data_IF_636386276666
#
_entry.id   IF_636386276666
#
_cell.length_a   1.000
_cell.length_b   1.000
_cell.length_c   1.000
_cell.angle_alpha   90.00
_cell.angle_beta   90.00
_cell.angle_gamma   90.00
#
_symmetry.space_group_name_H-M   'P 1'
#
loop_
_entity.id
_entity.type
_entity.pdbx_description
1 polymer ?
#
# COMPACT_ATOMS: atom_id res chain seq x y z
N UNK A 1 21.79 -10.82 15.84
CA UNK A 1 22.39 -9.37 15.16
C UNK A 1 23.28 -8.69 16.31
N UNK A 2 22.86 -8.54 17.24
CA UNK A 2 23.46 -8.30 18.13
C UNK A 2 24.52 -8.89 19.11
N UNK A 3 23.53 -9.97 19.25
CA UNK A 3 25.29 -11.15 19.51
C UNK A 3 26.11 -11.28 18.79
N UNK A 4 25.75 -11.25 17.53
CA UNK A 4 27.19 -11.52 16.35
C UNK A 4 27.78 -10.52 16.65
N UNK A 5 27.37 -9.46 16.73
CA UNK A 5 28.58 -7.99 16.53
C UNK A 5 28.72 -7.98 18.01
N UNK A 6 28.35 -8.38 19.11
CA UNK A 6 29.42 -8.61 20.69
C UNK A 6 30.35 -9.48 20.54
N UNK A 7 29.91 -10.27 19.98
CA UNK A 7 31.15 -11.91 19.49
C UNK A 7 32.23 -11.64 18.79
N UNK A 8 32.21 -10.51 17.68
CA UNK A 8 32.93 -9.74 17.08
C UNK A 8 34.12 -8.67 17.57
N UNK A 9 33.67 -8.53 18.86
CA UNK A 9 34.11 -7.29 20.17
C UNK A 9 35.06 -8.47 20.80
N UNK A 10 35.18 -9.79 21.37
CA UNK A 10 34.95 -10.51 22.10
C UNK A 10 36.36 -11.26 21.50
N UNK A 11 37.88 -10.87 21.29
CA UNK A 11 38.63 -12.25 20.65
C UNK A 11 38.54 -13.16 21.90
N UNK A 12 37.76 -14.74 21.64
CA UNK A 12 38.57 -15.97 21.42
C UNK A 12 37.79 -16.72 21.46
N UNK A 13 38.18 -17.48 19.89
CA UNK A 13 38.07 -19.10 19.63
C UNK A 13 36.52 -19.00 19.08
N UNK A 14 35.07 -18.54 18.16
CA UNK A 14 34.36 -19.35 17.63
C UNK A 14 34.68 -18.48 16.16
N UNK A 15 34.91 -19.30 15.24
CA UNK A 15 35.41 -19.35 13.96
C UNK A 15 34.70 -19.44 12.84
N UNK A 16 32.85 -18.70 13.44
CA UNK A 16 32.07 -18.07 12.56
C UNK A 16 32.80 -17.00 11.68
N UNK A 17 32.67 -16.78 10.47
CA UNK A 17 33.27 -15.53 10.04
C UNK A 17 31.94 -14.53 9.57
N UNK A 18 32.03 -13.74 10.81
CA UNK A 18 31.03 -12.62 11.20
C UNK A 18 31.77 -11.67 10.33
N UNK A 19 32.25 -11.82 9.49
CA UNK A 19 32.41 -10.66 8.98
C UNK A 19 31.84 -10.79 7.33
N UNK A 20 31.87 -12.41 7.16
CA UNK A 20 31.26 -12.60 6.28
C UNK A 20 29.55 -12.71 5.88
N UNK A 21 28.96 -12.81 7.64
CA UNK A 21 27.64 -12.83 8.05
C UNK A 21 27.15 -11.14 7.72
N UNK A 22 28.09 -10.52 8.59
CA UNK A 22 27.88 -9.09 8.55
C UNK A 22 27.91 -8.09 6.90
N UNK A 23 28.31 -8.71 6.54
CA UNK A 23 28.83 -8.50 4.81
C UNK A 23 26.69 -8.47 4.12
N UNK A 24 26.26 -9.76 4.41
CA UNK A 24 24.92 -10.26 4.27
C UNK A 24 24.13 -9.03 4.54
N UNK A 25 24.17 -8.27 5.35
CA UNK A 25 22.89 -6.99 5.50
C UNK A 25 23.46 -5.89 4.59
N UNK A 26 22.54 -5.48 4.19
CA UNK A 26 22.89 -4.40 3.09
C UNK A 26 22.59 -3.10 3.76
N UNK A 27 22.58 -3.08 5.21
CA UNK A 27 21.82 -1.79 5.43
C UNK A 27 23.03 -1.46 6.78
N UNK A 28 24.04 -2.42 6.73
CA UNK A 28 25.19 -2.01 7.22
C UNK A 28 26.65 -1.59 6.86
N UNK A 29 26.68 -0.47 7.60
CA UNK A 29 28.00 0.21 6.47
C UNK A 29 29.32 -0.67 7.03
N UNK A 30 30.02 -0.46 5.85
CA UNK A 30 31.30 -1.63 5.34
C UNK A 30 32.34 -1.41 6.29
N UNK A 31 32.39 0.39 6.63
CA UNK A 31 33.17 1.32 6.68
C UNK A 31 33.36 0.85 8.43
N UNK A 32 32.37 1.02 9.34
CA UNK A 32 32.12 0.82 10.54
C UNK A 32 31.12 0.24 11.17
N UNK A 33 31.62 -1.62 11.53
CA UNK A 33 31.52 -2.46 12.10
C UNK A 33 30.98 -2.88 13.05
N UNK A 34 31.50 -1.68 13.99
CA UNK A 34 31.58 -2.18 15.61
C UNK A 34 30.79 -1.02 16.09
N UNK A 35 29.68 -0.10 15.63
CA UNK A 35 28.99 0.36 16.44
C UNK A 35 27.77 0.79 15.28
N UNK A 36 26.80 1.49 15.34
CA UNK A 36 25.26 1.60 14.48
C UNK A 36 25.09 2.86 14.90
N UNK A 37 25.75 3.72 13.48
CA UNK A 37 25.67 4.72 13.64
C UNK A 37 24.38 5.77 12.77
N UNK A 38 24.82 6.74 12.28
CA UNK A 38 23.45 7.64 11.92
C UNK A 38 23.64 7.10 9.84
N UNK A 39 24.83 6.42 9.33
CA UNK A 39 25.36 5.99 8.08
C UNK A 39 24.26 4.40 8.09
N UNK A 40 24.31 3.72 9.09
CA UNK A 40 23.70 2.22 9.25
C UNK A 40 21.80 3.01 9.38
N UNK A 41 21.35 4.04 10.05
CA UNK A 41 20.21 4.27 9.98
C UNK A 41 19.73 4.32 8.48
N UNK A 42 20.33 5.28 7.67
CA UNK A 42 20.48 5.88 6.70
C UNK A 42 20.25 4.72 5.49
N UNK A 43 21.20 3.83 5.67
CA UNK A 43 21.03 2.25 4.45
C UNK A 43 19.97 1.34 5.29
N UNK A 44 19.62 1.36 6.49
CA UNK A 44 18.66 0.66 6.68
C UNK A 44 17.39 1.44 6.03
N UNK A 45 16.74 2.78 6.13
CA UNK A 45 15.60 3.22 5.47
C UNK A 45 15.57 2.92 4.13
N UNK A 46 16.59 3.05 3.14
CA UNK A 46 16.67 2.35 2.22
C UNK A 46 16.53 1.17 1.56
N UNK A 47 17.15 0.30 2.20
CA UNK A 47 16.86 -1.30 2.23
C UNK A 47 15.54 -1.61 2.91
N UNK A 48 14.75 -0.90 3.98
CA UNK A 48 13.92 -1.20 4.06
C UNK A 48 12.73 -0.31 2.76
N UNK A 49 12.46 0.75 2.02
CA UNK A 49 11.95 1.46 1.44
C UNK A 49 11.86 0.47 -0.14
N UNK A 50 13.24 0.12 -0.19
CA UNK A 50 13.34 -1.05 -1.51
C UNK A 50 12.51 -2.48 -1.11
N UNK A 51 12.66 -3.16 0.06
CA UNK A 51 12.26 -4.17 -0.23
C UNK A 51 10.65 -4.19 0.01
N UNK A 52 9.81 -2.83 0.67
CA UNK A 52 8.87 -2.71 0.40
C UNK A 52 7.70 -2.51 -1.13
N UNK A 53 9.26 -1.54 -2.13
CA UNK A 53 8.71 -1.64 -3.07
C UNK A 53 8.91 -2.63 -4.02
N UNK A 54 9.77 -3.60 -3.31
CA UNK A 54 9.47 -4.96 -4.28
C UNK A 54 8.56 -5.73 -3.85
N UNK A 55 7.80 -5.39 -2.57
CA UNK A 55 6.95 -6.16 -2.41
C UNK A 55 5.72 -5.95 -2.73
N UNK A 56 5.60 -4.66 -3.49
CA UNK A 56 4.73 -3.73 -4.25
C UNK A 56 4.62 -4.23 -5.77
N UNK A 57 6.04 -4.24 -5.87
CA UNK A 57 5.90 -5.04 -7.80
C UNK A 57 5.87 -6.43 -7.42
N UNK A 58 6.18 -7.07 -6.82
CA UNK A 58 5.40 -8.85 -6.83
C UNK A 58 3.95 -8.45 -6.68
N UNK A 59 3.15 -7.53 -6.03
CA UNK A 59 1.81 -7.91 -5.72
C UNK A 59 1.14 -7.25 -6.77
N UNK A 60 1.85 -6.75 -7.57
CA UNK A 60 1.42 -6.10 -9.37
C UNK A 60 1.17 -7.26 -10.01
N UNK A 61 2.44 -7.95 -10.09
CA UNK A 61 2.58 -9.24 -10.87
C UNK A 61 1.60 -10.47 -10.50
N UNK A 62 1.23 -10.67 -9.07
CA UNK A 62 0.43 -11.85 -8.78
C UNK A 62 -0.69 -10.82 -9.11
N UNK A 63 -1.47 -9.55 -8.88
CA UNK A 63 -2.83 -9.12 -9.62
C UNK A 63 -2.56 -9.68 -10.89
N UNK A 64 -1.81 -9.54 -11.56
CA UNK A 64 -1.73 -9.78 -13.34
C UNK A 64 -2.04 -11.04 -13.42
N UNK A 65 -1.55 -11.88 -12.84
CA UNK A 65 -1.39 -13.43 -12.93
C UNK A 65 -2.72 -14.07 -12.46
N UNK A 66 -3.37 -12.99 -11.91
CA UNK A 66 -5.15 -13.63 -10.72
C UNK A 66 -5.88 -13.27 -12.00
N UNK A 67 -5.78 -12.25 -12.66
CA UNK A 67 -7.39 -11.26 -13.74
C UNK A 67 -6.84 -12.30 -14.96
N UNK A 68 -5.56 -12.93 -15.23
CA UNK A 68 -5.18 -13.23 -16.63
C UNK A 68 -5.77 -15.04 -16.43
N UNK A 69 -5.54 -15.37 -15.20
CA UNK A 69 -5.79 -16.99 -14.24
C UNK A 69 -7.59 -16.49 -14.82
N UNK A 70 -8.34 -15.86 -14.06
CA UNK A 70 -9.58 -15.74 -14.14
C UNK A 70 -10.43 -15.11 -15.70
N UNK A 71 -10.07 -15.10 -16.40
CA UNK A 71 -10.31 -14.56 -17.35
C UNK A 71 -10.09 -16.23 -18.26
N UNK A 72 -8.97 -16.68 -18.41
CA UNK A 72 -9.05 -17.89 -18.97
C UNK A 72 -9.88 -19.00 -18.10
N UNK A 73 -10.17 -18.79 -17.00
CA UNK A 73 -11.12 -19.86 -16.81
C UNK A 73 -12.66 -19.66 -17.25
N UNK A 74 -12.93 -18.31 -17.44
CA UNK A 74 -14.21 -17.53 -17.82
C UNK A 74 -14.36 -18.69 -19.11
N UNK A 75 -13.19 -18.05 -19.97
CA UNK A 75 -13.55 -18.37 -21.62
C UNK A 75 -13.35 -19.98 -21.82
N UNK A 76 -12.72 -20.66 -21.15
CA UNK A 76 -12.33 -21.50 -20.96
C UNK A 76 -14.13 -22.80 -20.86
N UNK A 77 -14.59 -22.13 -19.83
CA UNK A 77 -16.11 -22.30 -19.14
C UNK A 77 -17.15 -21.65 -20.47
N UNK A 78 -17.12 -20.53 -20.93
CA UNK A 78 -17.89 -20.39 -21.95
C UNK A 78 -17.62 -21.42 -23.06
N UNK A 79 -16.62 -22.06 -23.22
CA UNK A 79 -16.27 -23.04 -24.38
C UNK A 79 -16.95 -24.50 -24.13
N UNK A 80 -17.29 -24.61 -23.03
CA UNK A 80 -17.81 -25.43 -22.69
C UNK A 80 -19.37 -25.75 -22.53
N UNK A 81 -20.02 -24.86 -23.00
CA UNK A 81 -21.63 -24.15 -23.14
C UNK A 81 -21.74 -24.36 -24.31
N UNK A 82 -23.12 -24.86 -24.35
CA UNK A 82 -24.11 -24.54 -25.58
C UNK A 82 -23.93 -22.88 -26.32
N UNK A 83 -24.67 -22.84 -27.42
CA UNK A 83 -24.33 -21.24 -28.16
C UNK A 83 -25.95 -21.01 -27.04
N UNK A 84 -26.09 -21.17 -26.87
CA UNK A 84 -27.73 -20.64 -25.82
C UNK A 84 -27.29 -20.07 -24.57
N UNK A 85 -26.29 -21.25 -24.05
CA UNK A 85 -25.98 -20.66 -22.92
C UNK A 85 -25.34 -19.82 -22.44
N UNK A 86 -24.16 -20.19 -23.70
CA UNK A 86 -22.99 -18.85 -23.99
C UNK A 86 -23.37 -17.68 -24.06
N UNK A 87 -24.18 -17.27 -24.93
CA UNK A 87 -25.18 -16.16 -25.17
C UNK A 87 -25.51 -15.72 -23.68
N UNK A 88 -26.17 -16.43 -23.42
CA UNK A 88 -26.95 -16.17 -21.43
C UNK A 88 -25.98 -15.46 -21.02
N UNK A 89 -24.99 -16.83 -20.79
CA UNK A 89 -23.90 -16.22 -19.79
C UNK A 89 -23.17 -14.56 -20.08
N UNK A 90 -22.90 -14.49 -21.40
CA UNK A 90 -22.53 -13.68 -21.90
C UNK A 90 -22.85 -12.26 -21.70
N UNK A 91 -24.22 -12.42 -21.80
CA UNK A 91 -25.12 -11.44 -21.56
C UNK A 91 -25.01 -10.71 -19.62
N UNK A 92 -25.29 -11.88 -19.21
CA UNK A 92 -24.90 -11.78 -17.73
C UNK A 92 -23.35 -10.34 -17.28
N UNK A 93 -22.28 -11.58 -18.03
CA UNK A 93 -21.25 -10.91 -17.30
C UNK A 93 -21.26 -9.62 -17.92
N UNK A 94 -21.96 -8.90 -19.10
CA UNK A 94 -21.82 -7.54 -19.82
C UNK A 94 -22.98 -6.83 -18.33
N UNK A 95 -23.96 -7.49 -17.99
CA UNK A 95 -24.48 -6.89 -16.97
C UNK A 95 -23.75 -6.76 -15.83
N UNK A 96 -22.98 -7.58 -14.83
CA UNK A 96 -22.66 -7.58 -14.19
C UNK A 96 -21.57 -6.48 -14.11
N UNK A 97 -21.31 -6.49 -15.57
CA UNK A 97 -20.27 -5.13 -14.86
C UNK A 97 -20.34 -3.96 -15.58
N UNK A 98 -21.61 -3.51 -15.75
CA UNK A 98 -22.53 -2.45 -15.93
C UNK A 98 -23.01 -2.31 -14.69
N UNK A 99 -23.09 -3.16 -13.68
CA UNK A 99 -23.56 -3.05 -12.90
C UNK A 99 -22.41 -2.60 -11.41
N UNK A 100 -21.28 -3.00 -11.79
CA UNK A 100 -20.08 -2.73 -11.08
C UNK A 100 -19.70 -1.07 -11.76
N UNK A 101 -19.90 -0.93 -12.76
CA UNK A 101 -19.52 0.34 -12.80
C UNK A 101 -20.39 1.92 -12.41
N UNK A 102 -21.88 1.46 -12.10
CA UNK A 102 -22.61 2.41 -11.86
C UNK A 102 -22.40 2.39 -10.07
N UNK A 103 -21.71 3.39 -10.09
CA UNK A 103 -21.40 3.74 -8.36
C UNK A 103 -21.30 5.23 -8.77
N UNK A 104 -21.20 5.81 -6.87
CA UNK A 104 -21.52 6.90 -6.91
C UNK A 104 -19.56 7.69 -7.51
N UNK A 105 -19.52 9.28 -7.61
CA UNK A 105 -18.71 9.51 -8.29
C UNK A 105 -17.35 9.49 -7.10
N UNK A 106 -15.85 8.57 -7.59
CA UNK A 106 -15.03 8.78 -6.81
C UNK A 106 -13.98 10.09 -6.76
N UNK A 107 -13.77 10.40 -5.19
CA UNK A 107 -12.63 11.42 -5.09
C UNK A 107 -11.47 10.99 -5.78
N UNK A 108 -10.45 11.85 -6.42
CA UNK A 108 -8.94 11.44 -6.68
C UNK A 108 -8.04 11.32 -4.95
N UNK A 109 -7.55 10.41 -5.18
CA UNK A 109 -6.84 9.72 -3.65
C UNK A 109 -5.71 11.40 -3.23
N UNK A 110 -5.81 11.97 -2.02
CA UNK A 110 -4.64 12.25 -1.76
C UNK A 110 -5.99 13.89 -1.88
N UNK A 111 -7.28 14.07 -2.62
CA UNK A 111 -7.49 15.92 -2.75
C UNK A 111 -8.15 16.07 -1.81
N UNK A 112 -8.10 17.15 -1.99
CA UNK A 112 -9.00 18.04 -0.46
C UNK A 112 -10.56 17.55 -0.45
N UNK A 113 -10.99 17.31 -1.79
CA UNK A 113 -12.77 16.69 -1.75
C UNK A 113 -12.36 15.51 -0.58
N UNK A 114 -11.67 14.54 -1.42
CA UNK A 114 -12.01 13.32 -0.36
C UNK A 114 -11.64 13.12 0.76
N UNK A 115 -10.81 14.15 1.01
CA UNK A 115 -10.01 14.70 2.65
C UNK A 115 -11.17 15.36 3.67
N UNK A 116 -11.61 16.57 3.04
CA UNK A 116 -13.21 16.99 3.59
C UNK A 116 -14.25 15.95 3.66
N UNK A 117 -14.57 14.80 2.94
CA UNK A 117 -15.29 13.89 2.86
C UNK A 117 -15.18 12.62 4.08
N UNK A 118 -14.00 12.51 3.83
CA UNK A 118 -13.11 11.54 5.15
C UNK A 118 -13.44 11.82 6.29
N UNK A 119 -13.41 13.50 6.61
CA UNK A 119 -13.57 14.35 7.84
C UNK A 119 -14.66 14.63 8.01
N UNK A 120 -15.89 14.42 6.69
CA UNK A 120 -17.47 15.10 7.46
C UNK A 120 -18.05 13.46 7.53
N UNK A 121 -17.73 12.59 7.34
CA UNK A 121 -18.38 11.26 6.82
C UNK A 121 -17.79 10.02 8.14
N UNK A 122 -16.27 9.89 8.10
CA UNK A 122 -15.47 9.18 9.42
C UNK A 122 -15.53 9.77 10.42
N UNK A 123 -14.61 11.00 10.56
CA UNK A 123 -14.58 11.94 11.25
C UNK A 123 -15.72 12.61 12.42
N UNK A 124 -16.86 12.26 11.26
CA UNK A 124 -18.13 13.12 11.91
C UNK A 124 -18.08 14.45 12.24
N UNK A 125 -17.06 15.11 11.78
CA UNK A 125 -16.96 16.74 11.92
C UNK A 125 -17.28 17.51 10.63
N UNK A 126 -17.93 18.94 11.52
CA UNK A 126 -18.40 19.81 10.73
C UNK A 126 -17.36 20.11 8.98
N UNK A 127 -17.55 19.83 8.11
CA UNK A 127 -16.97 20.24 6.71
C UNK A 127 -16.32 21.78 6.31
N UNK A 128 -17.10 22.38 7.15
CA UNK A 128 -16.95 23.99 7.05
C UNK A 128 -15.73 24.25 8.06
N UNK A 129 -15.67 23.32 8.96
CA UNK A 129 -14.63 23.68 9.92
C UNK A 129 -13.23 22.84 9.54
N UNK A 130 -13.10 22.24 8.02
CA UNK A 130 -12.25 20.98 7.98
C UNK A 130 -10.34 22.13 8.23
N UNK A 131 -10.06 21.46 8.98
CA UNK A 131 -8.66 21.88 9.69
C UNK A 131 -7.44 20.74 8.80
N UNK A 132 -6.38 20.65 7.87
CA UNK A 132 -5.70 19.96 7.69
C UNK A 132 -4.84 19.77 8.57
N UNK A 133 -3.95 20.46 9.27
CA UNK A 133 -3.64 19.92 10.24
C UNK A 133 -3.79 19.01 11.38
N UNK A 134 -5.30 19.17 11.88
CA UNK A 134 -6.24 18.81 12.79
C UNK A 134 -6.57 17.21 12.11
N UNK A 135 -6.70 17.24 10.54
CA UNK A 135 -6.99 15.82 10.37
C UNK A 135 -5.79 15.00 9.99
N UNK A 136 -4.70 15.51 9.96
CA UNK A 136 -3.17 14.99 9.90
C UNK A 136 -3.12 14.27 11.15
N UNK A 137 -3.30 15.04 12.30
CA UNK A 137 -3.17 14.56 13.95
C UNK A 137 -4.39 13.83 13.77
N UNK A 138 -5.25 13.09 13.43
CA UNK A 138 -6.17 13.03 14.05
C UNK A 138 -6.45 11.59 13.36
N UNK A 139 -5.40 11.32 12.24
CA UNK A 139 -5.29 10.45 11.37
C UNK A 139 -3.72 9.37 11.52
N UNK A 140 -2.88 10.45 12.36
CA UNK A 140 -1.90 9.60 12.67
C UNK A 140 -2.44 8.77 14.18
N UNK A 141 -2.55 7.25 14.18
CA UNK A 141 -2.79 6.59 14.90
C UNK A 141 -2.18 6.31 16.08
N UNK A 142 -0.64 6.11 15.35
CA UNK A 142 -0.05 5.74 16.44
C UNK A 142 0.58 7.26 17.46
N UNK A 143 0.62 8.44 16.94
CA UNK A 143 1.23 9.40 17.60
C UNK A 143 2.44 9.60 17.32
N UNK A 144 3.62 9.39 16.49
CA UNK A 144 4.35 9.27 16.27
C UNK A 144 4.60 10.51 14.94
N UNK A 145 4.01 11.10 14.56
CA UNK A 145 4.24 12.66 14.05
C UNK A 145 4.33 12.42 12.24
N UNK A 146 4.42 11.10 11.65
CA UNK A 146 4.21 10.83 10.51
C UNK A 146 2.57 10.16 9.95
N UNK A 147 2.53 10.02 8.12
CA UNK A 147 1.26 9.18 8.23
C UNK A 147 1.89 8.24 7.87
N UNK A 148 1.94 6.74 7.83
CA UNK A 148 2.37 5.75 7.32
C UNK A 148 1.61 5.25 6.05
N UNK A 149 2.00 4.16 5.80
CA UNK A 149 1.24 3.75 4.15
C UNK A 149 -0.14 2.57 4.72
N UNK A 150 -0.20 2.20 5.94
CA UNK A 150 -1.32 2.33 6.64
C UNK A 150 -2.35 2.81 6.78
N UNK A 151 -1.90 3.98 7.47
CA UNK A 151 -2.69 4.80 7.97
C UNK A 151 -3.22 5.73 6.68
N UNK A 152 -2.40 5.64 5.88
CA UNK A 152 -2.85 6.80 4.11
C UNK A 152 -4.22 5.38 3.28
N UNK A 153 -3.81 4.37 3.58
CA UNK A 153 -4.46 3.30 3.09
C UNK A 153 -6.35 3.15 3.92
N UNK A 154 -6.00 3.97 5.44
CA UNK A 154 -7.58 3.38 5.99
C UNK A 154 -7.92 4.99 5.80
N UNK A 155 -7.73 5.72 5.02
CA UNK A 155 -8.35 7.22 4.40
C UNK A 155 -9.25 6.58 3.01
N UNK A 156 -8.70 5.62 2.41
CA UNK A 156 -9.39 5.41 1.17
C UNK A 156 -10.76 4.15 1.43
N UNK A 157 -11.09 3.76 2.53
CA UNK A 157 -12.09 2.86 2.46
C UNK A 157 -13.14 3.27 2.28
N UNK A 158 -13.40 4.82 2.71
CA UNK A 158 -14.38 5.23 2.14
C UNK A 158 -15.02 5.32 0.72
N UNK A 159 -13.88 5.82 0.23
CA UNK A 159 -13.76 5.95 -1.26
C UNK A 159 -14.31 4.53 -1.95
N UNK A 160 -13.64 3.82 -1.85
CA UNK A 160 -13.31 2.40 -2.21
C UNK A 160 -15.26 1.63 -1.88
N UNK A 161 -15.45 2.45 -0.64
CA UNK A 161 -16.59 1.33 -0.60
C UNK A 161 -17.87 2.08 -1.33
N UNK A 162 -17.84 3.07 -1.72
CA UNK A 162 -18.74 3.49 -3.25
C UNK A 162 -18.67 2.65 -4.04
N UNK A 163 -18.05 1.72 -4.47
CA UNK A 163 -17.09 1.16 -5.81
C UNK A 163 -17.30 -0.43 -5.08
N UNK A 164 -16.76 -1.13 -4.13
CA UNK A 164 -17.13 -2.46 -3.87
C UNK A 164 -17.96 -2.61 -2.36
N UNK A 165 -19.09 -3.39 -2.15
CA UNK A 165 -19.24 -3.56 -1.77
C UNK A 165 -19.39 -5.57 -1.83
N UNK A 166 -18.82 -6.23 -0.65
CA UNK A 166 -18.58 -8.13 -0.72
C UNK A 166 -19.46 -8.27 -0.88
N UNK A 167 -21.14 -7.94 -0.84
CA UNK A 167 -22.73 -8.80 -0.75
C UNK A 167 -22.91 -8.85 -1.99
N UNK A 168 -22.16 -8.05 -2.56
CA UNK A 168 -22.47 -8.26 -4.39
C UNK A 168 -21.84 -8.95 -5.29
N UNK A 169 -22.00 -9.59 -6.03
CA UNK A 169 -21.40 -10.90 -7.01
C UNK A 169 -20.74 -9.89 -8.20
N UNK A 170 -20.45 -9.42 -8.40
CA UNK A 170 -20.45 -8.06 -9.10
C UNK A 170 -19.05 -7.70 -8.59
N UNK A 171 -18.63 -7.07 -7.39
CA UNK A 171 -17.62 -6.69 -6.99
C UNK A 171 -16.40 -7.45 -6.77
N UNK A 172 -15.69 -7.46 -6.62
CA UNK A 172 -14.58 -7.96 -6.76
C UNK A 172 -13.39 -7.71 -5.62
N UNK A 173 -13.26 -8.22 -4.29
CA UNK A 173 -12.67 -7.73 -3.17
C UNK A 173 -11.05 -7.64 -3.59
N UNK A 174 -10.95 -8.79 -4.36
CA UNK A 174 -9.12 -8.84 -4.58
C UNK A 174 -8.86 -7.20 -5.52
N UNK A 175 -9.58 -7.33 -6.28
CA UNK A 175 -9.61 -6.05 -7.23
C UNK A 175 -9.54 -4.34 -6.13
N UNK A 176 -10.88 -4.59 -5.30
CA UNK A 176 -10.37 -3.51 -4.50
C UNK A 176 -9.20 -3.15 -3.19
N UNK A 177 -8.65 -4.27 -3.25
CA UNK A 177 -7.26 -3.80 -2.18
C UNK A 177 -6.18 -3.94 -3.27
N UNK A 178 -6.51 -4.43 -4.71
CA UNK A 178 -5.36 -3.64 -5.52
C UNK A 178 -5.57 -2.22 -5.70
N UNK A 179 -6.69 -1.75 -5.79
CA UNK A 179 -6.79 -0.43 -5.80
C UNK A 179 -6.53 0.72 -4.80
N UNK A 180 -6.85 0.16 -3.79
CA UNK A 180 -6.09 0.83 -2.44
C UNK A 180 -4.89 1.05 -2.49
N UNK A 181 -4.46 0.04 -2.83
CA UNK A 181 -2.54 0.24 -2.65
C UNK A 181 -2.32 0.88 -4.30
N UNK A 182 -2.84 0.84 -4.85
CA UNK A 182 -2.78 2.41 -6.08
C UNK A 182 -3.29 3.18 -6.21
N UNK A 183 -4.12 3.97 -5.34
CA UNK A 183 -4.57 4.80 -4.36
C UNK A 183 -3.26 5.55 -3.50
N UNK A 184 -2.70 4.56 -2.92
CA UNK A 184 -1.70 4.81 -1.79
C UNK A 184 -0.45 5.02 -2.49
N UNK A 185 -0.02 4.47 -3.92
CA UNK A 185 1.19 4.37 -4.56
C UNK A 185 0.53 6.38 -5.41
N UNK A 186 -0.13 6.37 -5.68
CA UNK A 186 -0.55 7.46 -5.83
C UNK A 186 -0.46 8.90 -5.05
N UNK A 187 -0.74 8.44 -3.95
CA UNK A 187 -0.37 9.85 -2.46
C UNK A 187 1.41 9.52 -2.38
N UNK A 188 1.52 8.41 -2.34
CA UNK A 188 2.96 8.89 -1.54
C UNK A 188 3.79 9.05 -2.82
N UNK A 189 3.57 8.99 -3.92
CA UNK A 189 4.27 9.60 -5.36
C UNK A 189 4.13 11.02 -5.60
N UNK A 190 2.96 11.52 -5.33
CA UNK A 190 2.55 12.66 -4.94
C UNK A 190 3.15 13.98 -3.96
N UNK A 191 2.94 13.17 -2.55
CA UNK A 191 3.36 13.59 -1.22
C UNK A 191 4.88 13.83 -0.97
N UNK A 192 4.77 12.37 -0.69
CA UNK A 192 6.33 12.00 -0.07
C UNK A 192 7.05 12.47 -1.11
N UNK A 193 8.17 13.35 -0.55
CA UNK A 193 8.94 14.28 -1.03
C UNK A 193 10.37 14.05 -1.70
N UNK A 194 10.40 12.99 -0.37
CA UNK A 194 12.33 12.51 0.24
C UNK A 194 12.09 11.00 0.15
N UNK A 195 11.04 10.30 -0.36
CA UNK A 195 11.04 8.90 -0.95
C UNK A 195 11.36 7.61 0.43
N UNK A 196 11.00 7.99 1.30
CA UNK A 196 11.42 7.55 2.67
C UNK A 196 10.25 6.70 3.11
N UNK A 197 8.86 6.53 2.40
CA UNK A 197 7.17 5.64 2.34
C UNK A 197 6.70 6.06 4.01
N UNK A 198 6.68 7.70 3.98
CA UNK A 198 6.63 8.22 5.56
C UNK A 198 6.02 9.16 5.14
N UNK A 199 4.76 10.45 5.12
CA UNK A 199 4.15 11.54 4.90
C UNK A 199 4.84 12.08 6.26
N UNK A 200 5.45 13.09 6.85
CA UNK A 200 5.11 13.81 6.96
C UNK A 200 4.40 15.41 7.17
N UNK A 201 4.11 15.56 8.46
CA UNK A 201 2.94 16.94 8.16
C UNK A 201 3.23 18.25 7.40
N UNK A 202 5.06 18.18 6.89
CA UNK A 202 4.94 19.30 6.88
C UNK A 202 4.78 18.78 5.29
N UNK A 203 4.94 17.93 4.37
CA UNK A 203 4.61 17.27 3.37
C UNK A 203 3.31 16.91 3.07
N UNK A 204 2.60 16.72 4.07
CA UNK A 204 0.89 16.79 3.87
C UNK A 204 0.01 18.21 3.52
N UNK A 205 0.59 19.34 4.37
CA UNK A 205 0.06 20.76 4.37
C UNK A 205 1.18 21.52 3.28
N UNK A 206 2.16 20.75 2.49
CA UNK A 206 2.17 21.68 1.12
C UNK A 206 1.80 21.04 0.05
N UNK A 207 1.10 19.85 0.35
CA UNK A 207 0.25 19.13 -0.78
C UNK A 207 -0.92 19.26 -0.70
N UNK A 208 -1.74 19.92 0.25
CA UNK A 208 -3.23 20.12 0.54
C UNK A 208 -3.48 21.44 0.64
#
# INVERSE_FOLDING_TARGET
>A
LIKAKMDATMEENVQIDHMSLLKQFEHLDPQNQHTFEARDLELLIQAATKDLENYDAARHEEFKRYEMLKEHERREYLKSLDEEKRKMEEARYEEMKKKHKEHPKINVPGSMDQLKEAWEETDGLDPNEFNPKTFFKLHDTNEDGVLDEQELEALFTKELEKVYDPKNEEDDMVEMEEERKLMREHVMKNVDSNHDRLVTLEEFLKST
#
